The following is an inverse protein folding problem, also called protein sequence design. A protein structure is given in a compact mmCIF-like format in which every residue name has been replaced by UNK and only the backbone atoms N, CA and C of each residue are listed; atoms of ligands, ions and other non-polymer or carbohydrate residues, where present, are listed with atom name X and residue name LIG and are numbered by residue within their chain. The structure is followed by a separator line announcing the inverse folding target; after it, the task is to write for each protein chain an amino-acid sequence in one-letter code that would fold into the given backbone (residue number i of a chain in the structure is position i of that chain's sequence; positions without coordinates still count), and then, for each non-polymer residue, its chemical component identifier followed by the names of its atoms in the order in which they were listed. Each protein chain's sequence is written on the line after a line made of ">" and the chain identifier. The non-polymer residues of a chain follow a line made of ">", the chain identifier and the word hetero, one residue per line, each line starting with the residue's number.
data_IF_381583434464
#
_entry.id   IF_381583434464
#
_cell.length_a   1.000
_cell.length_b   1.000
_cell.length_c   1.000
_cell.angle_alpha   90.00
_cell.angle_beta   90.00
_cell.angle_gamma   90.00
#
_symmetry.space_group_name_H-M   'P 1'
#
loop_
_entity.id
_entity.type
_entity.pdbx_description
1 polymer ?
#
# COMPACT_ATOMS: atom_id res chain seq x y z
N UNK A 1 0.29 -16.02 -23.86
CA UNK A 1 0.62 -16.72 -22.96
C UNK A 1 -0.38 -18.08 -22.83
N UNK A 2 0.05 -19.41 -22.74
CA UNK A 2 -1.20 -20.37 -22.31
C UNK A 2 -1.63 -20.11 -21.28
N UNK A 3 -2.45 -20.83 -20.44
CA UNK A 3 -2.67 -20.47 -19.15
C UNK A 3 -2.08 -21.52 -18.18
N UNK A 4 -1.65 -22.47 -18.59
CA UNK A 4 -0.46 -23.08 -18.17
C UNK A 4 0.69 -22.59 -18.00
N UNK A 5 1.18 -21.84 -18.92
CA UNK A 5 2.41 -20.62 -18.24
C UNK A 5 1.99 -19.42 -18.18
N UNK A 6 0.89 -19.07 -17.35
CA UNK A 6 0.32 -18.08 -16.89
C UNK A 6 0.36 -18.63 -15.67
N UNK A 7 -0.23 -19.86 -15.07
CA UNK A 7 -0.07 -20.78 -13.90
C UNK A 7 1.34 -20.51 -13.13
N UNK A 8 2.31 -21.45 -14.31
CA UNK A 8 3.91 -21.33 -13.97
C UNK A 8 4.30 -19.90 -13.41
N UNK A 9 4.30 -18.92 -14.64
CA UNK A 9 4.77 -17.23 -14.53
C UNK A 9 4.38 -16.65 -12.61
N UNK A 10 2.31 -17.26 -12.40
CA UNK A 10 1.97 -16.50 -11.28
C UNK A 10 2.97 -17.34 -10.24
N UNK A 11 3.11 -18.54 -10.15
CA UNK A 11 3.68 -19.33 -8.87
C UNK A 11 5.26 -18.13 -8.72
N UNK A 12 6.10 -18.54 -9.89
CA UNK A 12 6.79 -18.01 -10.35
C UNK A 12 7.27 -16.32 -9.52
N UNK A 13 6.38 -15.67 -9.97
CA UNK A 13 5.97 -14.58 -9.31
C UNK A 13 6.43 -14.64 -8.45
N UNK A 14 5.27 -14.82 -7.47
CA UNK A 14 4.94 -15.21 -5.88
C UNK A 14 5.79 -15.38 -5.32
N UNK A 15 6.64 -16.62 -5.82
CA UNK A 15 7.92 -16.71 -4.89
C UNK A 15 9.02 -15.58 -5.18
N UNK A 16 9.41 -14.85 -6.00
CA UNK A 16 10.29 -14.23 -6.08
C UNK A 16 9.72 -12.22 -5.21
N UNK A 17 8.01 -12.47 -5.37
CA UNK A 17 8.37 -11.00 -4.49
C UNK A 17 8.16 -11.79 -3.18
N UNK A 18 7.53 -12.82 -2.48
CA UNK A 18 7.56 -13.20 -1.22
C UNK A 18 9.17 -13.37 -0.94
N UNK A 19 10.31 -13.80 -1.79
CA UNK A 19 11.43 -14.05 -1.28
C UNK A 19 12.27 -12.62 -1.45
N UNK A 20 11.97 -11.70 -1.78
CA UNK A 20 12.53 -10.48 -2.10
C UNK A 20 11.91 -9.39 -0.99
N UNK A 21 10.61 -9.35 -0.71
CA UNK A 21 9.71 -8.76 0.38
C UNK A 21 10.58 -9.15 1.82
N UNK A 22 10.60 -10.54 2.03
CA UNK A 22 11.33 -11.28 3.38
C UNK A 22 12.40 -10.57 3.34
N UNK A 23 13.62 -10.56 2.36
CA UNK A 23 14.59 -10.12 2.74
C UNK A 23 14.93 -8.75 3.08
N UNK A 24 14.10 -7.85 2.30
CA UNK A 24 14.38 -6.45 1.93
C UNK A 24 13.49 -6.44 3.82
N UNK A 25 12.28 -6.83 3.94
CA UNK A 25 11.82 -6.90 5.12
C UNK A 25 12.66 -6.84 6.61
N UNK A 26 13.31 -8.30 6.12
CA UNK A 26 14.65 -8.04 7.35
C UNK A 26 15.56 -7.29 7.49
N UNK A 27 15.89 -7.14 6.50
CA UNK A 27 17.26 -5.85 6.14
C UNK A 27 16.85 -4.12 6.86
N UNK A 28 15.38 -4.07 6.38
CA UNK A 28 14.49 -2.70 7.21
C UNK A 28 14.31 -3.43 8.64
N UNK A 29 14.23 -4.33 9.09
CA UNK A 29 14.18 -4.27 10.67
C UNK A 29 15.40 -3.91 11.23
N UNK A 30 16.20 -4.95 10.40
CA UNK A 30 17.55 -5.13 11.18
C UNK A 30 18.38 -3.94 11.31
N UNK A 31 18.36 -3.38 10.22
CA UNK A 31 19.89 -1.42 10.08
C UNK A 31 18.98 -0.43 10.22
N UNK A 32 17.64 -0.48 9.71
CA UNK A 32 16.89 0.56 10.20
C UNK A 32 15.81 0.83 11.02
N UNK A 33 15.67 -0.55 11.94
CA UNK A 33 14.87 -0.14 12.64
C UNK A 33 13.06 -0.11 12.79
N UNK A 34 12.70 -0.41 11.65
CA UNK A 34 11.36 -0.19 10.89
C UNK A 34 11.01 -1.08 10.56
N UNK A 35 9.59 -1.12 10.70
CA UNK A 35 8.26 -2.29 10.56
C UNK A 35 8.70 -3.08 9.42
N UNK A 36 8.80 -4.52 9.58
CA UNK A 36 8.96 -5.33 8.55
C UNK A 36 8.40 -4.88 7.36
N UNK A 37 6.78 -4.85 7.38
CA UNK A 37 5.71 -4.12 6.45
C UNK A 37 6.34 -2.93 5.53
N UNK A 38 7.36 -2.10 6.43
CA UNK A 38 7.84 -0.90 5.82
C UNK A 38 8.91 -1.45 4.32
N UNK A 39 9.38 -2.31 5.05
CA UNK A 39 10.78 -3.07 3.80
C UNK A 39 9.71 -3.91 2.82
N UNK A 40 8.54 -4.46 3.22
CA UNK A 40 7.50 -5.19 1.85
C UNK A 40 7.80 -4.14 0.96
N UNK A 41 7.01 -3.07 1.14
CA UNK A 41 6.40 -2.06 0.42
C UNK A 41 7.81 -1.42 -0.31
N UNK A 42 8.91 -1.08 0.27
CA UNK A 42 10.23 -0.90 -0.46
C UNK A 42 10.32 -2.04 -1.29
N UNK A 43 10.37 -3.39 -0.70
CA UNK A 43 10.73 -4.62 -1.98
C UNK A 43 9.86 -4.04 -3.32
N UNK A 44 8.42 -3.74 -2.82
CA UNK A 44 7.59 -3.86 -3.82
C UNK A 44 7.91 -2.46 -5.12
N UNK A 45 8.66 -1.15 -4.53
CA UNK A 45 8.95 -0.29 -5.68
C UNK A 45 10.19 -1.06 -5.88
N UNK A 46 11.09 -1.70 -5.67
CA UNK A 46 12.31 -2.33 -6.25
C UNK A 46 11.95 -3.28 -7.40
N UNK A 47 11.46 -4.21 -7.13
CA UNK A 47 10.92 -5.29 -7.94
C UNK A 47 10.13 -4.81 -8.77
N UNK A 48 9.33 -3.37 -9.34
CA UNK A 48 8.54 -2.58 -9.81
C UNK A 48 9.74 -1.72 -11.22
N UNK A 49 8.09 -0.60 -11.79
CA UNK A 49 8.73 -0.45 -12.85
C UNK A 49 10.26 1.40 -12.34
N UNK A 50 10.08 1.49 -11.25
CA UNK A 50 10.78 2.41 -10.77
C UNK A 50 12.39 2.76 -10.56
N UNK A 51 12.73 0.51 -10.24
CA UNK A 51 14.49 0.38 -9.87
C UNK A 51 14.42 -0.63 -11.06
N UNK A 52 13.73 -1.88 -10.63
CA UNK A 52 14.16 -3.03 -11.82
C UNK A 52 13.83 -2.71 -12.94
N UNK A 53 12.28 -2.41 -13.30
CA UNK A 53 12.38 -1.71 -14.77
C UNK A 53 13.49 -0.75 -15.05
N UNK A 54 13.89 0.19 -14.67
CA UNK A 54 14.85 1.17 -15.11
C UNK A 54 16.26 0.37 -15.85
N UNK A 55 16.92 -0.20 -14.58
CA UNK A 55 17.93 -1.05 -14.33
C UNK A 55 18.38 -2.28 -15.24
N UNK A 56 17.31 -3.00 -15.53
CA UNK A 56 17.02 -4.31 -16.58
C UNK A 56 15.94 -4.33 -16.85
N UNK A 57 15.53 -4.01 -17.76
CA UNK A 57 14.08 -3.60 -18.50
C UNK A 57 13.44 -4.98 -19.05
N UNK A 58 14.07 -5.64 -19.69
CA UNK A 58 14.03 -6.83 -20.59
C UNK A 58 13.75 -7.68 -19.47
N UNK A 59 14.44 -7.46 -18.44
CA UNK A 59 14.04 -8.82 -17.01
C UNK A 59 12.85 -8.97 -16.56
N UNK A 60 12.97 -7.49 -16.32
CA UNK A 60 11.40 -7.03 -15.87
C UNK A 60 10.34 -7.54 -16.58
N UNK A 61 10.27 -7.16 -17.96
CA UNK A 61 9.24 -7.62 -18.93
C UNK A 61 8.90 -9.06 -19.21
N UNK A 62 9.90 -9.91 -18.85
CA UNK A 62 9.72 -11.13 -19.09
C UNK A 62 9.28 -11.56 -17.72
N UNK A 63 9.63 -11.49 -16.65
CA UNK A 63 9.33 -11.33 -15.44
C UNK A 63 8.03 -11.21 -15.18
N UNK A 64 7.51 -10.06 -15.29
CA UNK A 64 6.29 -9.55 -14.87
C UNK A 64 5.53 -9.23 -16.61
N UNK A 65 5.32 -10.27 -17.56
CA UNK A 65 4.52 -9.80 -18.50
C UNK A 65 3.39 -9.13 -18.27
N UNK A 66 2.75 -8.19 -19.28
CA UNK A 66 1.79 -7.55 -18.80
C UNK A 66 -0.19 -8.45 -19.11
N UNK A 67 -0.07 -9.66 -18.93
CA UNK A 67 -1.26 -10.33 -19.04
C UNK A 67 -1.03 -11.24 -18.10
N UNK A 68 0.22 -11.27 -16.87
CA UNK A 68 0.51 -11.98 -15.80
C UNK A 68 -0.14 -10.97 -14.73
N UNK A 69 0.36 -9.81 -14.92
CA UNK A 69 0.11 -8.75 -14.41
C UNK A 69 -1.67 -8.65 -13.18
N UNK A 70 -2.38 -8.69 -13.89
CA UNK A 70 -4.22 -8.91 -13.73
C UNK A 70 -4.37 -10.06 -12.86
N UNK A 71 -3.31 -10.90 -13.32
CA UNK A 71 -3.73 -12.35 -11.95
C UNK A 71 -3.44 -11.84 -10.88
N UNK A 72 -1.68 -11.21 -11.03
CA UNK A 72 -0.74 -10.66 -9.52
C UNK A 72 -2.26 -9.46 -8.79
N UNK A 73 -2.61 -8.73 -9.60
CA UNK A 73 -3.90 -7.63 -9.01
C UNK A 73 -4.61 -8.75 -8.34
N UNK A 74 -5.25 -9.53 -8.87
CA UNK A 74 -6.49 -11.04 -8.41
C UNK A 74 -6.13 -11.12 -6.92
N UNK A 75 -4.38 -11.95 -7.11
CA UNK A 75 -4.05 -12.20 -6.26
C UNK A 75 -4.01 -11.37 -4.69
N UNK A 76 -3.36 -10.49 -5.11
CA UNK A 76 -3.03 -9.06 -4.41
C UNK A 76 -4.37 -9.00 -3.50
N UNK A 77 -5.45 -8.29 -4.41
CA UNK A 77 -6.52 -8.42 -3.31
C UNK A 77 -7.43 -9.51 -2.52
N UNK A 78 -7.30 -10.72 -3.08
CA UNK A 78 -7.95 -11.84 -2.15
C UNK A 78 -6.20 -11.93 -0.96
N UNK A 79 -5.30 -11.54 -1.14
CA UNK A 79 -4.63 -11.48 -0.15
C UNK A 79 -4.87 -10.45 0.98
N UNK A 80 -5.06 -9.12 0.69
CA UNK A 80 -5.68 -8.14 1.43
C UNK A 80 -7.26 -8.55 2.27
N UNK A 81 -7.95 -9.46 1.27
CA UNK A 81 -9.31 -9.58 1.79
C UNK A 81 -9.18 -10.44 3.10
N UNK A 82 -8.22 -11.34 2.61
CA UNK A 82 -8.03 -12.58 4.08
C UNK A 82 -7.36 -12.00 4.87
N UNK A 83 -6.26 -11.04 4.88
CA UNK A 83 -5.46 -10.16 5.78
C UNK A 83 -6.64 -9.62 6.34
N UNK A 84 -7.36 -9.01 6.17
CA UNK A 84 -8.41 -8.12 6.83
C UNK A 84 -9.49 -8.98 7.60
N UNK A 85 -9.86 -10.07 6.74
CA UNK A 85 -10.84 -11.24 7.91
C UNK A 85 -10.36 -11.53 9.26
N UNK A 86 -8.70 -11.73 8.88
CA UNK A 86 -8.11 -12.30 10.00
C UNK A 86 -7.89 -11.38 11.37
N UNK A 87 -7.90 -9.96 10.71
CA UNK A 87 -7.93 -8.98 11.85
C UNK A 87 -8.97 -8.80 12.27
N UNK A 88 -10.48 -9.02 11.51
CA UNK A 88 -11.85 -9.11 12.04
C UNK A 88 -12.08 -9.81 12.74
N UNK A 89 -11.39 -11.21 12.59
CA UNK A 89 -11.53 -12.23 13.62
C UNK A 89 -10.94 -12.14 15.26
N UNK A 90 -9.75 -11.12 14.97
CA UNK A 90 -9.04 -11.09 16.55
C UNK A 90 -9.74 -9.75 16.65
N UNK A 91 -10.57 -8.87 16.34
CA UNK A 91 -11.27 -8.02 17.00
C UNK A 91 -12.20 -8.36 18.45
N UNK A 92 -12.08 -7.84 19.54
CA UNK A 92 -12.49 -8.16 20.57
C UNK A 92 -13.32 -7.27 20.88
N UNK A 93 -15.18 -7.54 20.94
CA UNK A 93 -16.23 -6.41 21.32
C UNK A 93 -16.07 -5.66 21.87
N UNK A 94 -15.63 -6.74 24.03
CA UNK A 94 -15.83 -5.76 24.63
C UNK A 94 -14.78 -4.56 24.98
N UNK A 95 -13.44 -4.41 24.09
CA UNK A 95 -12.84 -2.85 24.28
C UNK A 95 -13.50 -2.25 23.41
N UNK A 96 -13.99 -2.68 22.37
CA UNK A 96 -14.49 -1.52 21.39
C UNK A 96 -15.51 -0.55 22.11
N UNK A 97 -16.58 -1.30 22.70
CA UNK A 97 -17.75 -0.60 23.34
C UNK A 97 -17.37 0.51 24.77
N UNK A 98 -16.47 -0.03 25.40
CA UNK A 98 -15.68 0.94 26.17
C UNK A 98 -15.02 2.36 26.10
N UNK A 99 -14.71 2.37 24.76
CA UNK A 99 -13.54 3.48 24.25
C UNK A 99 -13.70 3.63 22.53
N UNK A 100 -15.34 3.36 22.39
CA UNK A 100 -15.60 4.19 21.07
C UNK A 100 -15.66 5.00 20.79
N UNK A 101 -16.31 6.18 21.23
CA UNK A 101 -16.09 7.40 21.32
C UNK A 101 -14.57 8.26 21.15
N UNK A 102 -14.56 7.76 22.34
CA UNK A 102 -12.83 8.15 21.83
C UNK A 102 -11.91 7.55 20.57
N UNK A 103 -12.29 6.69 20.72
CA UNK A 103 -11.62 5.66 19.29
C UNK A 103 -11.80 6.66 17.60
N UNK A 104 -13.30 6.73 17.58
CA UNK A 104 -14.16 8.12 16.73
C UNK A 104 -13.62 9.03 16.69
N UNK A 105 -13.39 9.93 17.94
CA UNK A 105 -13.08 10.84 18.05
C UNK A 105 -10.97 11.18 17.45
N UNK A 106 -10.66 10.24 17.47
CA UNK A 106 -9.42 10.25 17.25
C UNK A 106 -8.67 9.57 15.80
N UNK A 107 -10.05 9.23 15.44
CA UNK A 107 -9.87 8.37 13.89
C UNK A 107 -10.37 9.54 12.94
N UNK A 108 -11.21 10.42 13.37
CA UNK A 108 -11.77 11.45 12.54
C UNK A 108 -10.59 12.58 12.99
N UNK A 109 -10.03 13.33 13.57
CA UNK A 109 -9.24 13.93 14.01
C UNK A 109 -7.60 13.27 12.92
N UNK A 110 -7.72 12.21 12.83
CA UNK A 110 -6.19 11.68 11.87
C UNK A 110 -6.93 11.70 10.52
N UNK A 111 -7.82 11.90 10.33
CA UNK A 111 -8.54 12.01 8.54
C UNK A 111 -8.45 13.31 8.78
N UNK A 112 -9.30 14.01 9.63
CA UNK A 112 -9.59 15.50 9.07
C UNK A 112 -8.49 16.11 8.83
N UNK A 113 -7.37 16.09 9.85
CA UNK A 113 -5.85 16.76 9.90
C UNK A 113 -4.83 17.02 8.66
N UNK A 114 -4.74 15.63 8.48
CA UNK A 114 -3.82 15.34 7.43
C UNK A 114 -4.58 16.02 5.85
N UNK A 115 -6.27 15.92 5.98
CA UNK A 115 -7.21 16.24 4.68
C UNK A 115 -7.24 17.51 4.55
N UNK A 116 -7.24 18.64 5.89
CA UNK A 116 -7.41 19.92 5.56
C UNK A 116 -6.20 20.76 5.10
N UNK A 117 -4.75 20.24 5.42
CA UNK A 117 -3.53 20.38 5.21
C UNK A 117 -3.40 20.26 3.77
N UNK A 118 -3.93 19.16 3.35
CA UNK A 118 -4.10 18.43 2.03
C UNK A 118 -4.60 19.67 0.74
N UNK A 119 -6.09 19.85 1.49
CA UNK A 119 -6.57 20.95 1.01
C UNK A 119 -5.78 22.12 0.50
N UNK A 120 -5.69 22.67 2.10
CA UNK A 120 -4.84 23.84 1.93
C UNK A 120 -3.81 24.19 0.70
N UNK A 121 -2.93 23.15 0.60
CA UNK A 121 -1.59 22.93 -0.14
C UNK A 121 -2.41 22.74 -1.57
N UNK A 122 -3.51 22.05 -1.97
CA UNK A 122 -3.74 21.89 -3.40
C UNK A 122 -3.46 23.63 -4.04
N UNK A 123 -4.04 24.47 -4.05
CA UNK A 123 -3.90 25.38 -4.97
C UNK A 123 -2.68 26.38 -5.31
N UNK A 124 -2.06 26.26 -4.01
CA UNK A 124 -0.54 26.55 -4.04
C UNK A 124 0.46 25.46 -5.11
N UNK A 125 0.09 24.30 -5.33
CA UNK A 125 0.78 22.96 -5.94
C UNK A 125 -0.09 23.43 -7.63
N UNK A 126 -1.40 23.86 -7.38
CA UNK A 126 -2.01 23.39 -9.05
C UNK A 126 -1.27 24.86 -9.57
N UNK A 127 -0.52 26.46 -8.86
CA UNK A 127 0.38 27.16 -9.69
C UNK A 127 1.35 26.85 -9.75
N UNK A 128 1.82 25.31 -10.04
CA UNK A 128 3.11 24.79 -9.79
C UNK A 128 3.05 23.95 -11.13
N UNK A 129 1.69 23.72 -11.63
CA UNK A 129 1.80 22.96 -13.14
C UNK A 129 1.72 21.62 -12.88
N UNK A 130 1.51 20.95 -11.45
CA UNK A 130 1.50 19.63 -10.94
C UNK A 130 0.26 18.96 -11.34
N UNK A 131 -0.75 19.55 -11.44
CA UNK A 131 -2.11 18.83 -12.22
C UNK A 131 -1.99 18.42 -13.73
N UNK A 132 -2.91 18.10 -13.71
CA UNK A 132 -3.09 17.40 -15.36
C UNK A 132 -4.17 18.98 -16.12
N UNK A 133 -4.05 18.99 -17.42
CA UNK A 133 -4.73 20.09 -18.06
C UNK A 133 -6.32 19.47 -17.64
N UNK A 134 -7.34 20.91 -16.92
CA UNK A 134 -8.35 20.78 -17.16
C UNK A 134 -8.93 21.02 -15.85
N UNK A 135 -8.14 20.35 -14.56
CA UNK A 135 -8.81 20.07 -13.19
C UNK A 135 -9.12 21.52 -12.49
N UNK A 136 -10.19 21.07 -11.88
CA UNK A 136 -10.61 22.51 -11.14
C UNK A 136 -10.13 22.60 -10.03
N UNK A 137 -9.96 24.12 -8.89
CA UNK A 137 -9.17 23.89 -7.63
C UNK A 137 -9.65 22.84 -6.72
N UNK A 138 -11.59 22.63 -6.77
CA UNK A 138 -11.85 21.81 -6.05
C UNK A 138 -11.67 20.08 -5.98
N UNK A 139 -11.56 19.86 -7.34
CA UNK A 139 -11.35 18.68 -7.86
C UNK A 139 -10.10 17.85 -7.27
N UNK A 140 -8.79 19.18 -7.54
CA UNK A 140 -7.17 18.87 -7.04
C UNK A 140 -7.65 19.12 -5.77
N UNK A 141 -8.40 19.81 -4.82
CA UNK A 141 -8.25 20.05 -3.26
C UNK A 141 -9.04 18.59 -3.11
N UNK A 142 -10.01 17.92 -3.10
CA UNK A 142 -10.41 16.72 -2.72
C UNK A 142 -9.83 15.18 -3.07
N UNK A 143 -9.03 15.46 -4.55
CA UNK A 143 -8.38 14.42 -4.84
C UNK A 143 -7.29 14.05 -3.80
N UNK A 144 -6.44 15.39 -3.48
CA UNK A 144 -5.54 15.50 -2.40
C UNK A 144 -5.67 15.23 -1.63
N UNK A 145 -6.54 15.66 -0.66
CA UNK A 145 -7.36 15.66 0.80
C UNK A 145 -7.42 14.01 0.58
N UNK A 146 -8.07 13.43 -0.35
CA UNK A 146 -8.56 12.03 0.27
C UNK A 146 -6.99 10.80 0.05
N UNK A 147 -6.18 11.29 -1.17
CA UNK A 147 -4.93 10.52 -1.55
C UNK A 147 -3.91 10.82 0.20
N UNK A 148 -3.68 11.63 0.83
CA UNK A 148 -3.62 11.92 1.74
C UNK A 148 -3.92 11.73 3.28
N UNK A 149 -5.45 11.49 3.37
CA UNK A 149 -6.37 11.17 4.57
C UNK A 149 -6.76 9.65 4.70
N UNK A 150 -6.28 8.55 3.50
CA UNK A 150 -6.45 7.79 2.60
C UNK A 150 -5.60 6.59 4.21
N UNK A 151 -5.89 6.68 5.21
CA UNK A 151 -4.67 5.74 6.11
C UNK A 151 -5.24 4.66 5.52
N UNK A 152 -4.03 3.71 5.32
CA UNK A 152 -4.07 2.28 5.09
C UNK A 152 -4.51 1.07 6.39
N UNK A 153 -5.19 1.35 6.72
CA UNK A 153 -5.83 0.42 7.91
C UNK A 153 -4.65 -0.70 8.20
N UNK A 154 -5.30 -1.60 6.45
CA UNK A 154 -4.41 -3.06 6.81
C UNK A 154 -3.22 -2.97 6.98
N UNK A 155 -2.34 -2.05 6.85
CA UNK A 155 -0.95 -1.43 7.25
C UNK A 155 -0.54 -0.67 8.64
N UNK A 156 -2.00 -0.46 9.17
CA UNK A 156 -1.60 0.41 10.58
C UNK A 156 -1.77 -0.92 11.34
N UNK A 157 -2.40 -1.67 11.28
CA UNK A 157 -2.89 -2.65 11.95
C UNK A 157 -1.71 -3.83 12.06
N UNK A 158 -0.77 -4.15 10.60
CA UNK A 158 -0.01 -4.79 10.31
C UNK A 158 1.38 -4.12 11.40
N UNK A 159 1.80 -3.08 11.27
CA UNK A 159 2.38 -2.17 12.49
C UNK A 159 2.17 -2.23 13.85
N UNK A 160 1.19 -1.94 14.19
CA UNK A 160 0.34 -2.65 15.74
C UNK A 160 0.79 -3.92 16.06
N UNK A 161 0.36 -4.81 15.39
CA UNK A 161 0.53 -6.59 15.69
C UNK A 161 1.93 -6.72 15.93
N UNK A 162 2.91 -5.91 15.04
CA UNK A 162 4.03 -6.67 14.82
C UNK A 162 5.04 -5.42 15.94
N UNK A 163 4.85 -4.95 16.81
CA UNK A 163 5.10 -3.92 17.42
C UNK A 163 4.47 -4.39 19.02
N UNK A 164 3.68 -5.54 18.78
CA UNK A 164 3.27 -5.76 20.31
C UNK A 164 2.04 -5.16 21.27
N UNK A 165 1.44 -4.31 20.28
CA UNK A 165 0.65 -3.27 21.12
C UNK A 165 -0.77 -3.70 20.79
#
# INVERSE_FOLDING_TARGET
>A
MSNAELSVAFFLQMAIIIATCRAVGWLAKKYLGQPQVVGEMIAGVILGPSLFGLLAPDLQASLFPSESKSILFVGAQMGVGLYMFLVGLGFRRDHFRTNATSAAAVSLAGMAAPFLVAVAMAPWLMSLDLFGQGIVTWQAMLFMGAAISITAFPMLARIIHERGL
#
